data_IF_078020598799
#
_entry.id   IF_078020598799
#
_cell.length_a   1.000
_cell.length_b   1.000
_cell.length_c   1.000
_cell.angle_alpha   90.00
_cell.angle_beta   90.00
_cell.angle_gamma   90.00
#
_symmetry.space_group_name_H-M   'P 1'
#
loop_
_entity.id
_entity.type
_entity.pdbx_description
1 polymer ?
#
# COMPACT_ATOMS: atom_id res chain seq x y z
N UNK A 1 61.62 -3.67 38.75
CA UNK A 1 61.28 -5.12 37.81
C UNK A 1 60.15 -5.95 37.77
N UNK A 2 59.45 -5.32 36.93
CA UNK A 2 59.50 -5.81 35.29
C UNK A 2 58.15 -7.09 35.60
N UNK A 3 57.26 -6.99 34.62
CA UNK A 3 56.38 -7.52 34.01
C UNK A 3 55.87 -9.35 34.62
N UNK A 4 54.58 -8.80 34.39
CA UNK A 4 53.48 -9.50 33.01
C UNK A 4 52.31 -9.12 33.89
N UNK A 5 51.58 -8.33 33.49
CA UNK A 5 50.33 -8.71 32.41
C UNK A 5 49.66 -9.71 32.62
N UNK A 6 48.24 -9.73 33.30
CA UNK A 6 47.43 -10.09 33.03
C UNK A 6 46.04 -9.33 32.55
N UNK A 7 46.21 -9.50 31.00
CA UNK A 7 44.94 -8.46 30.41
C UNK A 7 44.10 -9.27 30.75
N UNK A 8 43.21 -9.86 31.69
CA UNK A 8 42.04 -10.08 31.31
C UNK A 8 40.98 -9.29 30.58
N UNK A 9 40.90 -9.90 29.51
CA UNK A 9 40.03 -9.57 28.40
C UNK A 9 38.44 -10.44 28.57
N UNK A 10 37.82 -9.94 29.09
CA UNK A 10 36.50 -10.64 28.46
C UNK A 10 36.01 -9.99 27.50
N UNK A 11 36.27 -11.24 26.34
CA UNK A 11 35.34 -11.22 24.94
C UNK A 11 34.46 -12.06 25.82
N UNK A 12 33.40 -10.52 25.78
CA UNK A 12 31.89 -10.30 25.75
C UNK A 12 31.73 -10.61 24.29
N UNK A 13 31.34 -12.53 24.51
CA UNK A 13 30.61 -12.78 22.91
C UNK A 13 29.03 -12.38 22.63
N UNK A 14 29.12 -11.02 21.65
CA UNK A 14 27.93 -10.58 21.19
C UNK A 14 27.33 -11.48 20.31
N UNK A 15 26.88 -12.52 20.80
CA UNK A 15 26.31 -13.51 19.91
C UNK A 15 24.71 -12.90 18.79
N UNK A 16 25.35 -12.11 18.20
CA UNK A 16 24.29 -11.53 17.17
C UNK A 16 23.69 -12.88 16.69
N UNK A 17 22.27 -13.21 17.31
CA UNK A 17 21.60 -14.24 16.76
C UNK A 17 20.96 -13.15 15.58
N UNK A 18 21.47 -12.86 14.52
CA UNK A 18 20.90 -12.31 13.51
C UNK A 18 19.68 -13.69 13.43
N UNK A 19 18.23 -13.17 13.98
CA UNK A 19 17.18 -13.64 13.82
C UNK A 19 16.65 -13.38 11.99
N UNK A 20 16.15 -14.07 11.44
CA UNK A 20 15.82 -14.03 10.13
C UNK A 20 14.71 -12.61 10.43
N UNK A 21 14.47 -11.56 10.03
CA UNK A 21 13.53 -10.60 10.21
C UNK A 21 12.77 -11.54 9.09
N UNK A 22 11.15 -11.59 9.84
CA UNK A 22 9.90 -12.57 9.06
C UNK A 22 9.89 -11.62 8.18
N UNK A 23 9.77 -11.60 6.50
CA UNK A 23 9.51 -10.41 5.79
C UNK A 23 8.09 -10.45 5.96
N UNK A 24 7.94 -9.61 6.83
CA UNK A 24 6.90 -8.90 7.11
C UNK A 24 5.98 -8.70 6.10
N UNK A 25 5.02 -9.15 5.65
CA UNK A 25 3.65 -9.56 4.43
C UNK A 25 4.63 -8.23 3.68
N UNK A 26 4.96 -8.56 2.88
CA UNK A 26 5.40 -7.28 1.92
C UNK A 26 3.68 -6.90 1.24
N UNK A 27 3.33 -6.24 1.06
CA UNK A 27 1.73 -6.01 0.28
C UNK A 27 2.30 -6.34 -1.19
N UNK A 28 1.09 -7.11 -1.33
CA UNK A 28 1.21 -7.69 -2.49
C UNK A 28 1.58 -7.08 -3.73
N UNK A 29 2.83 -6.90 -4.75
CA UNK A 29 2.90 -6.09 -5.49
C UNK A 29 2.26 -5.70 -6.46
N UNK A 30 1.01 -6.57 -6.92
CA UNK A 30 0.26 -7.19 -7.63
C UNK A 30 -1.41 -6.41 -7.09
N UNK A 31 -1.99 -5.63 -7.61
CA UNK A 31 -3.28 -5.43 -7.77
C UNK A 31 -4.73 -6.13 -7.83
N UNK A 32 -4.52 -7.23 -6.88
CA UNK A 32 -5.72 -8.17 -7.00
C UNK A 32 -6.84 -8.07 -7.56
N UNK A 33 -7.82 -8.98 -8.11
CA UNK A 33 -8.55 -8.80 -8.24
C UNK A 33 -9.82 -8.30 -7.55
N UNK A 34 -10.20 -7.00 -7.55
CA UNK A 34 -11.39 -6.40 -5.88
C UNK A 34 -12.12 -5.95 -6.69
N UNK A 35 -13.44 -5.96 -5.77
CA UNK A 35 -14.32 -5.36 -5.54
C UNK A 35 -14.53 -4.03 -4.46
N UNK A 36 -14.80 -2.81 -5.24
CA UNK A 36 -14.32 -1.49 -4.62
C UNK A 36 -16.60 -1.01 -4.11
N UNK A 37 -16.34 -1.35 -3.39
CA UNK A 37 -17.96 -1.06 -2.46
C UNK A 37 -18.38 0.62 -2.05
N UNK A 38 -19.52 1.50 -2.52
CA UNK A 38 -18.91 2.66 -2.56
C UNK A 38 -20.74 3.01 -2.48
N UNK A 39 -21.17 4.39 -2.04
CA UNK A 39 -21.94 5.00 -1.85
C UNK A 39 -23.11 4.79 -3.33
N UNK A 40 -21.81 5.14 -4.35
CA UNK A 40 -22.46 5.12 -5.63
C UNK A 40 -22.45 3.57 -6.37
N UNK A 41 -22.25 2.97 -5.87
CA UNK A 41 -22.41 1.59 -6.22
C UNK A 41 -20.75 0.84 -5.92
N UNK A 42 -21.10 -0.88 -6.56
CA UNK A 42 -20.12 -1.39 -6.41
C UNK A 42 -19.16 -1.83 -7.58
N UNK A 43 -17.65 -1.54 -7.95
CA UNK A 43 -16.72 -1.27 -8.87
C UNK A 43 -15.62 -2.60 -8.67
N UNK A 44 -16.11 -3.22 -9.92
CA UNK A 44 -15.01 -4.63 -9.99
C UNK A 44 -13.86 -3.94 -11.07
N UNK A 45 -12.54 -4.98 -10.09
CA UNK A 45 -11.38 -4.51 -11.10
C UNK A 45 -10.70 -6.02 -10.96
N UNK A 46 -10.09 -5.82 -12.31
CA UNK A 46 -8.88 -7.34 -12.68
C UNK A 46 -8.14 -6.70 -12.96
N UNK A 47 -6.62 -7.10 -12.30
CA UNK A 47 -5.92 -7.08 -12.34
C UNK A 47 -5.06 -5.28 -12.02
N UNK A 48 -5.83 -4.55 -11.37
CA UNK A 48 -6.48 -3.10 -10.98
C UNK A 48 -6.29 -2.47 -12.41
N UNK A 49 -6.89 -2.58 -13.08
CA UNK A 49 -8.13 -2.36 -14.05
C UNK A 49 -9.32 -2.56 -14.27
N UNK A 50 -9.76 -1.61 -14.02
CA UNK A 50 -11.46 -1.76 -14.18
C UNK A 50 -12.26 -2.41 -15.44
N UNK A 51 -13.35 -3.22 -14.95
CA UNK A 51 -13.89 -4.04 -16.03
C UNK A 51 -14.68 -3.08 -17.04
N UNK A 52 -14.81 -3.58 -18.73
CA UNK A 52 -15.88 -2.30 -18.85
C UNK A 52 -16.69 -1.86 -18.84
N UNK A 53 -17.78 -2.67 -17.88
CA UNK A 53 -18.86 -2.18 -17.25
C UNK A 53 -18.66 -1.32 -16.05
N UNK A 54 -17.78 -1.43 -15.56
CA UNK A 54 -16.71 -0.48 -14.16
C UNK A 54 -16.19 0.56 -14.94
N UNK A 55 -15.84 0.34 -16.27
CA UNK A 55 -15.32 1.82 -16.78
C UNK A 55 -16.67 2.52 -17.59
N UNK A 56 -17.17 2.11 -17.94
CA UNK A 56 -18.49 2.31 -18.23
C UNK A 56 -19.38 3.46 -16.97
N UNK A 57 -19.24 2.58 -16.25
CA UNK A 57 -20.40 3.87 -14.73
C UNK A 57 -19.29 4.61 -13.93
N UNK A 58 -18.19 4.39 -13.78
CA UNK A 58 -17.09 5.68 -14.21
C UNK A 58 -17.01 6.75 -14.84
N UNK A 59 -17.55 6.44 -16.08
CA UNK A 59 -17.62 7.62 -17.16
C UNK A 59 -19.05 8.00 -17.09
N UNK A 60 -20.07 7.71 -16.73
CA UNK A 60 -21.25 7.81 -16.26
C UNK A 60 -21.26 8.94 -15.27
N UNK A 61 -21.05 8.70 -13.76
CA UNK A 61 -20.85 9.22 -13.05
C UNK A 61 -19.95 10.49 -13.08
N UNK A 62 -19.10 10.16 -13.59
CA UNK A 62 -17.79 11.20 -14.24
C UNK A 62 -18.77 12.69 -14.79
N UNK A 63 -19.55 12.48 -15.95
CA UNK A 63 -20.52 12.72 -16.62
C UNK A 63 -21.49 13.68 -15.70
N UNK A 64 -21.92 12.85 -14.64
CA UNK A 64 -23.13 13.67 -13.88
C UNK A 64 -22.38 14.66 -13.18
N UNK A 65 -21.33 14.53 -12.77
CA UNK A 65 -20.71 16.05 -11.62
C UNK A 65 -20.85 16.63 -12.21
N UNK A 66 -19.79 16.65 -13.85
CA UNK A 66 -19.96 17.80 -14.78
C UNK A 66 -20.75 18.63 -14.93
N UNK A 67 -21.75 17.95 -15.06
CA UNK A 67 -23.41 18.49 -15.80
C UNK A 67 -23.62 19.31 -14.48
N UNK A 68 -23.32 19.07 -13.13
CA UNK A 68 -23.96 19.58 -11.79
C UNK A 68 -22.63 20.57 -11.43
N UNK A 69 -21.71 20.43 -11.88
CA UNK A 69 -20.94 21.51 -11.81
C UNK A 69 -21.04 22.98 -12.64
N UNK A 70 -21.43 22.90 -14.23
CA UNK A 70 -21.89 23.41 -15.11
C UNK A 70 -23.39 24.02 -14.53
N UNK A 71 -24.03 23.62 -14.01
CA UNK A 71 -26.11 23.79 -13.53
C UNK A 71 -25.09 24.93 -12.55
N UNK A 72 -24.07 24.15 -11.23
CA UNK A 72 -23.96 25.12 -10.31
C UNK A 72 -23.22 27.20 -10.50
N UNK A 73 -22.16 26.34 -11.82
CA UNK A 73 -21.46 27.70 -11.73
C UNK A 73 -22.29 28.57 -12.82
N UNK A 74 -23.35 28.11 -13.35
CA UNK A 74 -24.31 29.10 -14.45
C UNK A 74 -25.81 29.20 -13.51
N UNK A 75 -25.61 29.09 -12.67
CA UNK A 75 -26.77 29.43 -12.00
C UNK A 75 -26.82 30.77 -11.11
N UNK A 76 -25.38 31.40 -10.76
CA UNK A 76 -25.17 32.76 -10.53
C UNK A 76 -25.26 33.64 -11.29
#
# INVERSE_FOLDING_TARGET
MNHHLACGISTLALCCFAAPALAGDEPSRFIENETISTIVGDFEFTKGFPTPETSKKLFDIRTTYRVMEVIQQNTF
#
